data_IF_913216776840
#
_entry.id   IF_913216776840
#
_cell.length_a   1.000
_cell.length_b   1.000
_cell.length_c   1.000
_cell.angle_alpha   90.00
_cell.angle_beta   90.00
_cell.angle_gamma   90.00
#
_symmetry.space_group_name_H-M   'P 1'
#
loop_
_entity.id
_entity.type
_entity.pdbx_description
1 polymer ?
#
# COMPACT_ATOMS: atom_id res chain seq x y z
N UNK A 1 -16.38 15.50 -29.97
CA UNK A 1 -17.13 15.91 -28.70
C UNK A 1 -17.52 14.71 -28.83
N UNK A 2 -17.16 13.71 -27.98
CA UNK A 2 -17.81 12.23 -27.63
C UNK A 2 -18.75 12.75 -26.39
N UNK A 3 -20.08 12.37 -26.55
CA UNK A 3 -21.44 12.19 -25.99
C UNK A 3 -21.75 11.18 -25.04
N UNK A 4 -20.53 10.39 -24.16
CA UNK A 4 -21.37 9.00 -23.18
C UNK A 4 -20.52 9.33 -21.94
N UNK A 5 -21.10 10.08 -20.95
CA UNK A 5 -20.77 10.14 -19.87
C UNK A 5 -22.10 10.90 -19.47
N UNK A 6 -23.20 9.64 -19.55
CA UNK A 6 -24.51 9.55 -18.52
C UNK A 6 -24.08 8.95 -17.18
N UNK A 7 -24.10 10.28 -16.30
CA UNK A 7 -23.84 8.98 -14.89
C UNK A 7 -25.00 8.42 -14.52
N UNK A 8 -25.17 6.71 -14.09
CA UNK A 8 -26.34 5.86 -13.48
C UNK A 8 -27.15 6.60 -12.95
N UNK A 9 -28.66 7.05 -13.09
CA UNK A 9 -29.50 7.20 -11.87
C UNK A 9 -29.37 6.47 -10.68
N UNK A 10 -28.86 5.76 -10.25
CA UNK A 10 -28.97 4.59 -9.27
C UNK A 10 -27.91 4.84 -8.42
N UNK A 11 -26.88 5.97 -8.75
CA UNK A 11 -25.52 5.85 -8.14
C UNK A 11 -25.80 6.59 -7.11
N UNK A 12 -26.29 6.74 -5.72
CA UNK A 12 -25.97 7.44 -4.74
C UNK A 12 -24.63 7.11 -3.99
N UNK A 13 -23.98 8.22 -3.74
CA UNK A 13 -22.67 7.94 -2.92
C UNK A 13 -23.02 8.36 -1.56
N UNK A 14 -22.26 7.47 -1.07
CA UNK A 14 -22.55 7.27 0.50
C UNK A 14 -22.15 8.35 1.21
N UNK A 15 -23.50 8.92 2.04
CA UNK A 15 -23.34 9.90 2.67
C UNK A 15 -21.99 10.33 3.27
N UNK A 16 -21.37 9.43 3.54
CA UNK A 16 -19.72 9.52 4.49
C UNK A 16 -19.19 10.32 3.19
N UNK A 17 -19.58 10.19 2.20
CA UNK A 17 -17.91 10.95 1.39
C UNK A 17 -18.35 12.74 0.62
N UNK A 18 -19.80 12.56 1.14
CA UNK A 18 -20.08 13.98 0.75
C UNK A 18 -19.70 15.02 1.89
N UNK A 19 -20.31 14.71 3.47
CA UNK A 19 -19.41 15.36 4.43
C UNK A 19 -18.14 16.08 4.65
N UNK A 20 -17.32 15.68 4.08
CA UNK A 20 -16.34 16.05 4.28
C UNK A 20 -15.44 17.36 2.75
N UNK A 21 -16.78 17.53 2.11
CA UNK A 21 -16.28 19.00 0.91
C UNK A 21 -17.31 19.72 1.59
N UNK A 22 -17.78 20.37 2.50
CA UNK A 22 -18.61 21.34 2.42
C UNK A 22 -17.75 22.41 3.38
N UNK A 23 -16.58 22.41 3.88
CA UNK A 23 -15.50 23.17 4.68
C UNK A 23 -14.43 23.75 3.83
N UNK A 24 -15.10 25.17 2.87
CA UNK A 24 -13.99 25.45 2.65
C UNK A 24 -14.28 26.77 1.56
N UNK A 25 -14.98 27.38 2.59
CA UNK A 25 -15.28 29.02 1.54
C UNK A 25 -15.42 30.10 2.82
N UNK A 26 -14.68 30.33 3.09
CA UNK A 26 -14.33 32.13 3.82
C UNK A 26 -12.59 32.43 3.62
N UNK A 27 -12.64 33.93 2.65
CA UNK A 27 -12.65 35.23 3.61
C UNK A 27 -11.40 35.13 3.86
N UNK A 28 -10.15 35.61 3.18
CA UNK A 28 -9.26 36.42 3.28
C UNK A 28 -9.76 38.28 3.75
N UNK A 29 -9.53 38.26 4.70
CA UNK A 29 -10.08 39.50 5.16
C UNK A 29 -9.97 39.75 7.17
N UNK A 30 -9.25 40.94 7.06
CA UNK A 30 -9.04 41.88 7.98
C UNK A 30 -8.42 41.72 9.67
N UNK A 31 -7.19 42.81 9.60
CA UNK A 31 -6.97 43.18 10.64
C UNK A 31 -5.79 42.74 12.08
N UNK A 32 -4.94 42.94 12.09
CA UNK A 32 -3.90 42.96 13.12
C UNK A 32 -4.49 44.38 14.16
N UNK A 33 -4.39 43.34 15.61
CA UNK A 33 -4.01 44.63 16.57
C UNK A 33 -3.72 43.28 17.63
N UNK A 34 -3.49 44.04 18.98
CA UNK A 34 -1.74 44.24 19.25
C UNK A 34 -0.81 43.70 20.17
N UNK A 35 0.40 42.99 20.31
CA UNK A 35 0.88 42.12 20.83
C UNK A 35 0.88 43.49 22.20
N UNK A 36 0.39 42.79 23.43
CA UNK A 36 0.24 43.65 24.27
C UNK A 36 1.17 42.53 25.85
N UNK A 37 2.20 43.16 26.15
CA UNK A 37 2.58 42.62 27.59
C UNK A 37 2.86 41.27 28.03
N UNK A 38 4.90 41.46 28.11
CA UNK A 38 5.25 40.63 28.60
C UNK A 38 5.20 39.73 30.35
N UNK A 39 5.11 38.62 30.30
CA UNK A 39 5.75 37.67 31.75
C UNK A 39 6.57 36.85 30.92
N UNK A 40 8.01 37.25 32.32
CA UNK A 40 8.95 35.78 31.96
C UNK A 40 8.38 34.85 33.29
N UNK A 41 8.33 33.68 32.58
CA UNK A 41 7.95 32.42 33.73
C UNK A 41 6.89 31.96 34.45
N UNK A 42 6.26 30.98 34.19
CA UNK A 42 5.38 29.55 34.85
C UNK A 42 5.27 28.90 33.41
N UNK A 43 5.78 28.07 32.79
CA UNK A 43 5.38 27.30 31.45
C UNK A 43 4.50 25.97 31.75
N UNK A 44 3.63 26.65 32.51
CA UNK A 44 2.39 25.62 32.93
C UNK A 44 1.13 26.47 31.95
N UNK A 45 0.87 25.80 30.53
CA UNK A 45 -0.18 26.49 29.59
C UNK A 45 -1.15 25.53 30.35
N UNK A 46 -2.25 26.24 30.99
CA UNK A 46 -3.14 25.92 31.03
C UNK A 46 -4.05 25.08 30.06
N UNK A 47 -4.34 23.72 30.41
CA UNK A 47 -4.92 22.61 29.79
C UNK A 47 -6.02 23.54 28.79
N UNK A 48 -6.02 23.52 27.64
CA UNK A 48 -7.28 23.95 26.67
C UNK A 48 -8.20 22.83 26.25
N UNK A 49 -9.84 23.08 26.96
CA UNK A 49 -10.84 21.99 26.63
C UNK A 49 -10.60 22.34 24.95
N UNK A 50 -10.61 21.37 24.26
CA UNK A 50 -10.30 21.48 23.06
C UNK A 50 -9.49 21.01 22.03
N UNK A 51 -8.19 21.21 22.80
CA UNK A 51 -7.42 19.96 21.86
C UNK A 51 -7.25 18.46 22.33
N UNK A 52 -8.43 18.02 22.20
CA UNK A 52 -8.42 16.33 21.74
C UNK A 52 -7.98 16.32 20.26
N UNK A 53 -6.88 15.73 20.66
CA UNK A 53 -5.84 14.97 19.99
C UNK A 53 -6.59 15.08 18.38
N UNK A 54 -6.35 16.10 17.40
CA UNK A 54 -6.13 15.95 16.12
C UNK A 54 -6.77 14.16 15.56
N UNK A 55 -7.94 14.21 14.94
CA UNK A 55 -8.24 13.04 14.86
C UNK A 55 -7.46 12.13 13.65
N UNK A 56 -6.46 11.37 13.97
CA UNK A 56 -5.09 10.50 13.59
C UNK A 56 -5.86 10.07 12.29
N UNK A 57 -5.32 10.91 11.36
CA UNK A 57 -5.80 10.54 10.05
C UNK A 57 -5.39 8.83 9.54
N UNK A 58 -6.47 8.16 9.10
CA UNK A 58 -6.57 6.91 9.02
C UNK A 58 -5.54 6.85 8.20
N UNK A 59 -4.44 5.82 7.48
CA UNK A 59 -3.79 5.74 6.89
C UNK A 59 -4.50 5.19 5.59
N UNK A 60 -3.56 6.09 4.38
CA UNK A 60 -3.93 5.65 3.11
C UNK A 60 -2.54 5.46 2.80
N UNK A 61 -3.34 4.60 1.57
CA UNK A 61 -2.46 3.31 0.48
C UNK A 61 -2.94 3.58 -1.00
N UNK A 62 -2.00 2.92 -1.62
CA UNK A 62 -2.65 2.85 -2.86
C UNK A 62 -3.16 1.94 -3.09
N UNK A 63 -4.10 1.22 -3.68
CA UNK A 63 -4.71 -0.04 -4.77
C UNK A 63 -3.95 -0.90 -5.66
N UNK A 64 -3.37 -1.87 -4.65
CA UNK A 64 -2.50 -2.58 -5.64
C UNK A 64 -3.10 -3.28 -7.07
N UNK A 65 -2.41 -3.77 -8.34
CA UNK A 65 -3.04 -4.10 -9.35
C UNK A 65 -3.26 -5.27 -9.20
N UNK A 66 -4.38 -6.08 -10.01
CA UNK A 66 -4.79 -7.25 -9.98
C UNK A 66 -4.28 -7.82 -11.28
N UNK A 67 -3.41 -8.84 -10.83
CA UNK A 67 -2.77 -9.64 -11.96
C UNK A 67 -3.00 -11.33 -12.51
N UNK A 68 -3.17 -11.60 -13.50
CA UNK A 68 -3.47 -13.20 -13.40
C UNK A 68 -2.17 -13.92 -13.24
N UNK A 69 -2.25 -14.83 -11.72
CA UNK A 69 -1.17 -15.81 -11.51
C UNK A 69 -0.45 -16.47 -12.71
N UNK A 70 -1.10 -17.11 -13.68
CA UNK A 70 -0.53 -17.85 -14.44
C UNK A 70 0.33 -17.01 -15.47
N UNK A 71 0.10 -15.72 -15.71
CA UNK A 71 0.66 -14.37 -16.77
C UNK A 71 2.48 -14.53 -15.89
N UNK A 72 2.15 -14.39 -14.23
CA UNK A 72 3.64 -14.05 -13.64
C UNK A 72 4.36 -15.37 -13.80
N UNK A 73 3.80 -16.80 -14.02
CA UNK A 73 4.73 -17.88 -14.01
C UNK A 73 4.85 -18.61 -15.36
N UNK A 74 4.07 -18.70 -15.93
CA UNK A 74 4.14 -19.28 -17.44
C UNK A 74 4.27 -18.51 -18.44
N UNK A 75 4.27 -16.96 -18.29
CA UNK A 75 4.02 -16.60 -19.79
C UNK A 75 5.57 -15.80 -20.49
N UNK A 76 6.18 -15.61 -19.19
CA UNK A 76 7.44 -14.73 -19.27
C UNK A 76 8.94 -15.07 -18.82
N UNK A 77 9.15 -16.50 -18.01
CA UNK A 77 10.37 -16.37 -17.50
C UNK A 77 11.01 -17.91 -18.46
N UNK A 78 10.19 -18.41 -19.21
CA UNK A 78 10.43 -19.06 -20.37
C UNK A 78 10.96 -18.27 -21.67
N UNK A 79 10.09 -16.78 -21.85
CA UNK A 79 10.46 -16.28 -23.23
C UNK A 79 11.69 -15.32 -23.07
N UNK A 80 12.17 -15.24 -21.68
CA UNK A 80 13.21 -14.23 -21.13
C UNK A 80 14.43 -14.52 -20.48
N UNK A 81 14.29 -16.02 -20.33
CA UNK A 81 15.46 -16.49 -19.80
C UNK A 81 15.41 -16.00 -18.38
N UNK A 82 14.40 -16.17 -17.73
CA UNK A 82 14.16 -15.96 -15.86
C UNK A 82 14.50 -14.40 -15.77
N UNK A 83 14.66 -13.28 -16.94
CA UNK A 83 14.86 -11.94 -16.25
C UNK A 83 13.45 -11.02 -16.10
N UNK A 84 12.36 -11.75 -16.87
CA UNK A 84 10.93 -11.53 -15.99
C UNK A 84 10.79 -11.41 -14.54
N UNK A 85 11.21 -12.34 -14.16
CA UNK A 85 11.54 -12.64 -12.53
C UNK A 85 11.70 -11.29 -11.94
N UNK A 86 12.72 -11.01 -11.97
CA UNK A 86 13.20 -9.47 -11.63
C UNK A 86 12.28 -8.35 -12.10
N UNK A 87 11.69 -8.21 -13.25
CA UNK A 87 10.67 -7.05 -13.42
C UNK A 87 9.51 -7.31 -12.64
N UNK A 88 8.37 -8.41 -12.47
CA UNK A 88 7.67 -8.64 -11.55
C UNK A 88 8.23 -8.52 -10.00
N UNK A 89 9.12 -9.31 -9.65
CA UNK A 89 9.64 -8.90 -8.34
C UNK A 89 10.03 -7.32 -7.72
N UNK A 90 10.14 -6.64 -8.74
CA UNK A 90 10.37 -5.15 -8.32
C UNK A 90 8.95 -4.62 -8.62
N UNK A 91 8.31 -4.61 -9.47
CA UNK A 91 6.85 -4.64 -9.28
C UNK A 91 5.95 -4.53 -8.34
N UNK A 92 5.84 -5.87 -8.08
CA UNK A 92 5.19 -6.31 -6.48
C UNK A 92 6.12 -5.49 -5.25
N UNK A 93 6.93 -5.52 -5.35
CA UNK A 93 8.15 -4.44 -4.00
C UNK A 93 7.17 -2.88 -4.04
N UNK A 94 7.20 -2.55 -5.08
CA UNK A 94 6.74 -1.17 -6.12
C UNK A 94 5.55 -0.84 -5.30
N UNK A 95 4.78 -1.26 -5.61
CA UNK A 95 3.28 -1.74 -5.38
C UNK A 95 2.62 -2.10 -3.47
N UNK A 96 3.62 -2.81 -3.21
CA UNK A 96 3.49 -3.00 -1.72
C UNK A 96 4.07 -1.77 -1.15
N UNK A 97 5.49 -1.00 -1.29
CA UNK A 97 5.52 0.24 -0.86
C UNK A 97 4.64 1.32 -1.01
N UNK A 98 3.86 1.25 -2.07
CA UNK A 98 2.88 2.36 -2.51
C UNK A 98 1.42 1.84 -2.15
N UNK A 99 1.21 0.88 -1.38
CA UNK A 99 0.39 0.22 -0.67
C UNK A 99 0.28 0.85 1.00
N UNK A 100 1.63 0.39 1.41
CA UNK A 100 1.58 0.88 2.98
C UNK A 100 2.94 1.94 3.17
N UNK A 101 2.93 3.20 3.19
CA UNK A 101 3.96 4.36 2.80
C UNK A 101 4.28 3.87 4.43
N UNK A 102 3.80 3.59 5.72
CA UNK A 102 3.93 3.08 7.00
C UNK A 102 5.29 1.89 7.25
N UNK A 103 5.08 1.37 5.80
CA UNK A 103 6.43 0.38 6.25
C UNK A 103 7.05 0.87 5.16
N UNK A 104 8.48 0.71 5.71
CA UNK A 104 9.70 0.50 4.65
C UNK A 104 9.51 -0.68 3.76
N UNK A 105 9.41 -0.99 2.72
CA UNK A 105 9.64 -2.22 2.11
C UNK A 105 10.22 -1.67 1.12
N UNK A 106 11.79 -2.12 1.28
CA UNK A 106 12.92 -2.05 0.08
C UNK A 106 12.77 -2.77 -0.89
N UNK A 107 12.67 -1.75 -1.75
CA UNK A 107 12.06 -2.12 -3.26
C UNK A 107 13.85 -2.51 -4.04
N UNK A 108 14.72 -1.80 -3.65
CA UNK A 108 16.08 -2.11 -4.17
C UNK A 108 16.74 -3.04 -3.69
N UNK A 109 16.51 -2.98 -2.38
CA UNK A 109 17.24 -4.22 -1.35
C UNK A 109 17.38 -5.50 -2.20
N UNK A 110 16.13 -5.96 -2.22
CA UNK A 110 15.87 -7.33 -2.60
C UNK A 110 15.94 -7.89 -4.38
N UNK A 111 16.09 -6.69 -5.10
CA UNK A 111 16.55 -7.07 -6.60
C UNK A 111 18.12 -6.69 -6.36
N UNK A 112 18.67 -6.07 -5.27
CA UNK A 112 20.46 -6.03 -5.44
C UNK A 112 20.60 -7.77 -5.09
N UNK A 113 19.87 -8.07 -3.79
CA UNK A 113 19.97 -9.71 -3.30
C UNK A 113 19.98 -10.52 -4.56
N UNK A 114 18.81 -10.56 -5.39
CA UNK A 114 18.67 -11.63 -6.64
C UNK A 114 19.41 -11.34 -7.62
N UNK A 115 19.95 -10.21 -7.72
CA UNK A 115 21.07 -9.55 -9.07
C UNK A 115 22.52 -9.92 -8.93
N UNK A 116 23.11 -9.62 -7.34
CA UNK A 116 24.36 -10.06 -6.90
C UNK A 116 24.61 -11.11 -6.55
N UNK A 117 23.41 -11.92 -5.50
CA UNK A 117 24.05 -12.73 -4.74
C UNK A 117 22.79 -13.86 -5.17
N UNK A 118 22.33 -14.20 -6.22
CA UNK A 118 21.55 -14.73 -7.14
C UNK A 118 21.84 -16.15 -6.92
N UNK A 119 23.41 -16.61 -7.37
CA UNK A 119 24.62 -17.45 -7.45
C UNK A 119 24.54 -18.35 -6.45
N UNK A 120 24.27 -17.65 -5.09
CA UNK A 120 24.71 -18.49 -3.80
C UNK A 120 23.61 -18.86 -3.46
N UNK A 121 22.21 -18.96 -3.86
CA UNK A 121 21.16 -19.52 -3.49
C UNK A 121 20.06 -19.39 -2.25
N UNK A 122 20.91 -19.12 -1.09
CA UNK A 122 20.86 -18.78 0.62
C UNK A 122 20.46 -17.35 -0.09
N UNK A 123 20.68 -16.67 -0.01
CA UNK A 123 20.42 -15.44 -0.43
C UNK A 123 19.29 -14.83 -1.19
N UNK A 124 18.93 -15.43 -2.44
CA UNK A 124 17.23 -15.60 -3.05
C UNK A 124 16.41 -16.09 -1.84
N UNK A 125 16.77 -17.45 -1.18
CA UNK A 125 15.73 -17.78 0.11
C UNK A 125 15.01 -17.08 1.05
N UNK A 126 16.40 -16.24 1.46
CA UNK A 126 16.33 -15.26 2.73
C UNK A 126 15.29 -13.94 2.16
N UNK A 127 16.06 -13.86 0.55
CA UNK A 127 14.53 -12.35 0.05
C UNK A 127 13.36 -13.22 -0.16
N UNK A 128 12.91 -14.64 -0.74
CA UNK A 128 11.78 -15.15 -0.44
C UNK A 128 11.19 -15.04 0.55
N UNK A 129 11.26 -15.09 1.35
CA UNK A 129 10.97 -15.79 2.72
C UNK A 129 10.55 -14.55 3.94
N UNK A 130 11.45 -13.35 3.30
CA UNK A 130 11.23 -12.12 3.70
C UNK A 130 9.99 -11.23 2.62
N UNK A 131 10.04 -11.63 1.41
CA UNK A 131 8.54 -11.22 0.68
C UNK A 131 7.17 -11.86 1.04
N UNK A 132 7.18 -13.35 1.74
CA UNK A 132 5.94 -13.74 2.44
C UNK A 132 5.34 -12.90 3.03
N UNK A 133 6.28 -12.87 4.10
CA UNK A 133 6.68 -11.63 5.52
C UNK A 133 5.54 -10.71 5.14
N UNK A 134 6.23 -9.77 4.05
CA UNK A 134 6.00 -8.68 3.85
C UNK A 134 4.27 -8.46 3.51
N UNK A 135 3.76 -9.50 2.60
CA UNK A 135 2.92 -9.83 1.88
C UNK A 135 1.89 -10.14 3.33
N UNK A 136 2.22 -11.21 4.22
CA UNK A 136 1.40 -11.23 5.54
C UNK A 136 1.12 -10.10 6.04
N UNK A 137 1.65 -9.14 5.80
CA UNK A 137 1.83 -7.87 7.34
C UNK A 137 1.45 -6.75 6.21
N UNK A 138 0.85 -6.89 5.08
CA UNK A 138 0.33 -5.91 3.92
C UNK A 138 -1.03 -6.82 4.02
N UNK A 139 -1.53 -7.69 4.33
CA UNK A 139 -2.61 -8.35 4.20
C UNK A 139 -3.16 -8.00 6.09
N UNK A 140 -2.18 -8.07 7.00
CA UNK A 140 -2.52 -7.20 8.64
C UNK A 140 -3.19 -5.75 8.22
N UNK A 141 -2.42 -5.01 7.38
CA UNK A 141 -2.27 -3.06 7.18
C UNK A 141 -3.88 -3.48 6.22
N UNK A 142 -4.36 -3.72 5.46
CA UNK A 142 -5.70 -4.25 5.25
C UNK A 142 -6.94 -4.82 5.86
N UNK A 143 -6.38 -5.06 6.94
CA UNK A 143 -7.64 -5.80 8.25
C UNK A 143 -7.88 -6.97 7.80
N UNK A 144 -7.27 -7.62 7.11
CA UNK A 144 -7.60 -9.40 6.08
C UNK A 144 -6.89 -10.27 7.25
N UNK A 145 -7.11 -11.61 7.46
CA UNK A 145 -7.18 -12.55 8.39
C UNK A 145 -5.52 -12.83 7.07
N UNK A 146 -4.50 -12.98 8.19
CA UNK A 146 -3.17 -13.59 7.41
C UNK A 146 -3.19 -14.55 7.06
N UNK A 147 -3.13 -15.09 5.33
CA UNK A 147 -3.05 -15.85 4.85
C UNK A 147 -2.11 -16.84 4.26
N UNK A 148 -0.82 -15.16 4.13
CA UNK A 148 0.24 -15.74 3.59
C UNK A 148 1.19 -16.42 4.33
N UNK A 149 1.41 -17.46 4.36
CA UNK A 149 2.97 -18.28 4.75
C UNK A 149 4.02 -18.12 4.40
N UNK A 150 5.04 -17.73 4.85
CA UNK A 150 6.14 -17.59 4.26
C UNK A 150 6.97 -18.55 3.96
N UNK A 151 6.76 -19.59 5.03
CA UNK A 151 7.18 -21.10 4.65
C UNK A 151 6.81 -21.62 3.45
N UNK A 152 5.74 -21.76 3.44
CA UNK A 152 5.01 -22.09 2.39
C UNK A 152 5.26 -21.51 0.64
N UNK A 153 5.48 -20.63 0.99
CA UNK A 153 6.51 -19.70 -0.82
C UNK A 153 8.03 -20.30 -0.76
N UNK A 154 8.30 -19.99 0.62
CA UNK A 154 9.43 -20.74 0.40
C UNK A 154 9.85 -22.12 -0.36
N UNK A 155 9.39 -23.23 0.12
CA UNK A 155 8.99 -24.31 -0.07
C UNK A 155 8.28 -24.49 -2.05
N UNK A 156 7.40 -23.81 -2.27
CA UNK A 156 6.95 -23.97 -3.48
C UNK A 156 8.27 -22.77 -4.30
N UNK A 157 8.56 -22.35 -4.08
CA UNK A 157 10.25 -21.58 -5.08
C UNK A 157 10.85 -23.05 -5.64
N UNK A 158 10.91 -24.20 -5.05
CA UNK A 158 11.78 -25.08 -5.28
C UNK A 158 10.98 -26.22 -6.44
N UNK A 159 9.93 -25.88 -6.08
CA UNK A 159 8.59 -26.58 -7.17
C UNK A 159 8.02 -25.49 -8.22
N UNK A 160 9.36 -25.42 -9.10
CA UNK A 160 9.22 -24.56 -10.42
C UNK A 160 8.73 -23.34 -10.33
N UNK A 161 9.06 -22.67 -9.34
CA UNK A 161 8.86 -21.48 -8.83
C UNK A 161 7.36 -21.09 -9.01
N UNK A 162 6.58 -22.38 -8.44
CA UNK A 162 4.86 -22.16 -8.09
C UNK A 162 4.98 -20.75 -7.08
N UNK A 163 6.09 -20.36 -6.06
CA UNK A 163 5.92 -19.54 -5.00
C UNK A 163 5.37 -18.14 -5.72
N UNK A 164 5.54 -17.52 -7.12
CA UNK A 164 5.15 -16.76 -7.80
C UNK A 164 3.72 -16.68 -8.26
N UNK A 165 2.95 -17.59 -7.95
CA UNK A 165 1.99 -17.98 -8.43
C UNK A 165 1.00 -17.78 -6.75
N UNK A 166 1.86 -18.21 -5.89
CA UNK A 166 1.32 -18.33 -4.67
C UNK A 166 1.58 -16.83 -3.69
N UNK A 167 2.39 -16.32 -4.20
CA UNK A 167 2.07 -14.62 -3.55
C UNK A 167 1.46 -14.01 -4.53
N UNK A 168 1.34 -13.99 -5.82
CA UNK A 168 0.35 -13.57 -6.78
C UNK A 168 -0.94 -13.57 -6.70
N UNK A 169 -1.38 -14.81 -5.88
CA UNK A 169 -2.95 -15.16 -5.56
C UNK A 169 -3.28 -14.50 -3.91
N UNK A 170 -1.87 -14.11 -3.30
CA UNK A 170 -2.33 -14.16 -1.99
C UNK A 170 -2.39 -12.73 -1.97
N UNK A 171 -1.99 -11.77 -2.67
CA UNK A 171 -1.57 -10.44 -3.49
C UNK A 171 -2.88 -10.30 -3.83
N UNK A 172 -3.48 -10.86 -4.66
CA UNK A 172 -4.97 -10.68 -5.19
C UNK A 172 -6.23 -10.39 -4.41
N UNK A 173 -5.86 -11.34 -3.06
CA UNK A 173 -7.00 -11.53 -1.95
C UNK A 173 -7.18 -10.13 -1.09
N UNK A 174 -5.96 -9.21 -1.32
CA UNK A 174 -6.01 -8.04 -0.98
C UNK A 174 -6.36 -6.63 -2.02
N UNK A 175 -6.21 -6.89 -3.22
CA UNK A 175 -7.05 -6.18 -4.49
C UNK A 175 -8.46 -6.73 -4.18
N UNK A 176 -8.46 -7.99 -3.95
CA UNK A 176 -10.16 -8.18 -4.30
C UNK A 176 -11.24 -8.17 -2.84
N UNK A 177 -10.15 -7.51 -1.78
CA UNK A 177 -10.92 -6.90 -1.06
C UNK A 177 -11.27 -5.41 -0.57
N UNK A 178 -10.75 -4.87 -1.41
CA UNK A 178 -11.13 -3.61 -1.69
C UNK A 178 -11.60 -3.18 -3.05
N UNK A 179 -11.40 -3.98 -3.93
CA UNK A 179 -12.43 -4.39 -5.55
C UNK A 179 -12.59 -2.38 -6.11
N UNK A 180 -11.35 -1.45 -5.66
CA UNK A 180 -11.27 -0.31 -6.32
C UNK A 180 -10.19 -0.45 -7.76
N UNK A 181 -10.54 0.22 -8.33
CA UNK A 181 -9.12 0.86 -9.65
C UNK A 181 -8.06 1.04 -9.05
N UNK A 182 -7.20 0.24 -9.53
CA UNK A 182 -5.91 0.38 -9.51
C UNK A 182 -5.03 1.38 -9.11
N UNK A 183 -4.38 2.19 -8.07
CA UNK A 183 -3.87 3.30 -7.62
C UNK A 183 -5.11 4.34 -6.99
N UNK A 184 -5.89 4.05 -6.84
CA UNK A 184 -7.16 4.43 -5.97
C UNK A 184 -6.56 4.63 -4.49
N UNK A 185 -7.03 5.73 -3.83
CA UNK A 185 -6.31 5.99 -2.54
C UNK A 185 -7.26 5.47 -1.57
N UNK A 186 -6.94 4.06 -1.04
CA UNK A 186 -7.79 3.50 0.26
C UNK A 186 -6.96 3.49 1.62
N UNK A 187 -8.30 3.57 2.52
CA UNK A 187 -7.88 3.45 3.52
C UNK A 187 -7.31 1.72 4.46
N UNK A 188 -6.04 1.88 5.19
CA UNK A 188 -5.89 1.23 5.53
C UNK A 188 -6.33 0.73 7.20
N UNK A 189 -6.02 -0.45 7.91
CA UNK A 189 -6.55 -0.93 9.22
C UNK A 189 -5.37 -0.71 9.85
N UNK A 190 -5.45 -0.50 11.27
CA UNK A 190 -4.43 0.47 11.90
C UNK A 190 -3.39 -0.74 12.77
#
# INVERSE_FOLDING_TARGET
MDPRHQPDPRYQPDRRYQAGQRTGAGSYGGTAAPVAGGHPGTGIEPWRPGELAAPQRAATGLAMKRRHPVAAWLGLPLITLGIYSLVWYYKIHREMAEFDPRRQVPVAGPMLVLLLLGWTVIAPLISFYNTGRRIADAQRSAGLAVTCNPVVGLLLCFVFGLQTLYYQAELNRIVDAYRVPERTQVVLAR
#
